data_IF_242633439525
#
_entry.id   IF_242633439525
#
_cell.length_a   1.000
_cell.length_b   1.000
_cell.length_c   1.000
_cell.angle_alpha   90.00
_cell.angle_beta   90.00
_cell.angle_gamma   90.00
#
_symmetry.space_group_name_H-M   'P 1'
#
loop_
_entity.id
_entity.type
_entity.pdbx_description
1 polymer ?
#
# COMPACT_ATOMS: atom_id res chain seq x y z
N UNK A 1 6.97 1.34 -16.56
CA UNK A 1 6.13 0.25 -17.00
C UNK A 1 5.88 0.29 -19.08
N UNK A 2 5.92 -0.51 -19.23
CA UNK A 2 5.45 -0.92 -20.67
C UNK A 2 4.20 -0.98 -21.13
N UNK A 3 3.30 -1.12 -20.02
CA UNK A 3 1.61 -0.86 -20.77
C UNK A 3 1.45 0.28 -21.74
N UNK A 4 1.64 1.34 -21.78
CA UNK A 4 1.16 2.35 -23.02
C UNK A 4 1.56 1.81 -24.17
N UNK A 5 2.37 0.68 -24.36
CA UNK A 5 3.48 0.30 -25.82
C UNK A 5 2.13 -0.88 -26.59
N UNK A 6 1.96 -1.94 -25.46
CA UNK A 6 1.58 -2.60 -25.80
C UNK A 6 -0.40 -1.72 -26.60
N UNK A 7 -0.94 -1.02 -25.63
CA UNK A 7 -2.16 -0.07 -25.95
C UNK A 7 -1.70 0.61 -27.77
N UNK A 8 -0.99 1.31 -27.51
CA UNK A 8 -0.24 2.11 -28.75
C UNK A 8 0.19 0.84 -30.25
N UNK A 9 0.41 -0.37 -29.92
CA UNK A 9 0.59 -1.59 -30.62
C UNK A 9 -0.79 -1.80 -31.19
N UNK A 10 -1.57 -1.52 -30.36
CA UNK A 10 -2.88 -2.95 -31.07
C UNK A 10 -3.20 -4.02 -30.10
N UNK A 11 -1.44 -4.60 -29.06
CA UNK A 11 -1.72 -5.66 -29.28
C UNK A 11 -2.88 -6.28 -27.69
N UNK A 12 -3.53 -5.11 -27.07
CA UNK A 12 -4.49 -5.21 -26.19
C UNK A 12 -5.64 -4.24 -26.26
N UNK A 13 -6.55 -4.65 -26.11
CA UNK A 13 -7.89 -3.98 -25.83
C UNK A 13 -7.92 -3.36 -24.82
N UNK A 14 -8.89 -2.06 -24.93
CA UNK A 14 -9.24 -1.94 -23.33
C UNK A 14 -10.46 -2.14 -22.77
N UNK A 15 -10.39 -2.32 -21.49
CA UNK A 15 -11.03 -3.32 -20.64
C UNK A 15 -12.29 -2.23 -19.71
N UNK A 16 -12.47 -0.98 -20.35
CA UNK A 16 -13.71 0.17 -19.93
C UNK A 16 -14.94 -0.11 -19.99
N UNK A 17 -14.88 -1.25 -21.13
CA UNK A 17 -16.59 -1.92 -21.30
C UNK A 17 -16.71 -2.90 -20.77
N UNK A 18 -16.05 -3.52 -20.61
CA UNK A 18 -15.93 -5.35 -19.62
C UNK A 18 -15.81 -4.91 -17.99
N UNK A 19 -15.27 -4.04 -17.96
CA UNK A 19 -15.49 -3.46 -16.75
C UNK A 19 -16.72 -3.04 -16.38
N UNK A 20 -17.34 -2.15 -16.92
CA UNK A 20 -19.00 -1.41 -17.06
C UNK A 20 -19.83 -2.67 -16.73
N UNK A 21 -19.44 -3.34 -17.98
CA UNK A 21 -20.77 -4.64 -18.15
C UNK A 21 -20.59 -5.62 -17.21
N UNK A 22 -19.36 -5.79 -16.40
CA UNK A 22 -19.11 -6.92 -15.57
C UNK A 22 -19.37 -6.58 -13.69
N UNK A 23 -19.74 -5.28 -13.63
CA UNK A 23 -19.67 -4.33 -12.54
C UNK A 23 -20.63 -5.47 -11.11
N UNK A 24 -22.10 -5.96 -11.75
CA UNK A 24 -22.59 -6.88 -10.78
C UNK A 24 -21.37 -8.23 -10.12
N UNK A 25 -20.34 -8.17 -10.84
CA UNK A 25 -19.63 -9.30 -10.80
C UNK A 25 -18.39 -8.77 -10.12
N UNK A 26 -17.59 -7.94 -10.79
CA UNK A 26 -16.33 -7.47 -10.63
C UNK A 26 -16.14 -6.02 -9.16
N UNK A 27 -17.92 -5.94 -9.13
CA UNK A 27 -17.33 -4.29 -7.87
C UNK A 27 -16.28 -3.63 -7.89
N UNK A 28 -15.98 -3.21 -8.96
CA UNK A 28 -14.86 -2.77 -9.52
C UNK A 28 -14.56 -1.54 -8.47
N UNK A 29 -15.94 -0.81 -8.91
CA UNK A 29 -15.98 0.67 -7.66
C UNK A 29 -15.63 0.62 -6.10
N UNK A 30 -15.85 -0.99 -5.56
CA UNK A 30 -15.48 -1.05 -4.26
C UNK A 30 -13.88 -1.29 -4.12
N UNK A 31 -13.08 -1.46 -5.18
CA UNK A 31 -11.81 -1.54 -4.90
C UNK A 31 -11.15 -0.35 -5.03
N UNK A 32 -9.83 -0.92 -3.77
CA UNK A 32 -9.70 0.52 -3.63
C UNK A 32 -9.00 1.86 -4.71
N UNK A 33 -9.13 3.03 -4.48
CA UNK A 33 -9.13 3.85 -5.70
C UNK A 33 -7.51 3.49 -6.06
N UNK A 34 -6.53 4.04 -5.10
CA UNK A 34 -5.22 3.77 -5.54
C UNK A 34 -4.84 2.49 -6.51
N UNK A 35 -5.63 1.29 -6.28
CA UNK A 35 -5.54 0.32 -7.07
C UNK A 35 -5.69 0.89 -8.38
N UNK A 36 -7.22 1.36 -8.96
CA UNK A 36 -7.33 1.18 -9.61
C UNK A 36 -6.94 2.34 -10.25
N UNK A 37 -6.33 3.41 -10.53
CA UNK A 37 -5.63 4.02 -10.37
C UNK A 37 -4.07 3.30 -11.51
N UNK A 38 -3.24 2.78 -10.44
CA UNK A 38 -2.44 2.08 -10.71
C UNK A 38 -2.00 1.92 -12.14
N UNK A 39 -2.91 1.21 -13.33
CA UNK A 39 -2.90 0.90 -14.26
C UNK A 39 -3.79 1.35 -14.94
N UNK A 40 -4.11 2.75 -14.82
CA UNK A 40 -4.59 3.66 -15.52
C UNK A 40 -3.56 4.21 -16.44
N UNK A 41 -3.92 4.80 -17.80
CA UNK A 41 -3.04 5.36 -18.73
C UNK A 41 -3.98 6.92 -19.12
N UNK A 42 -3.91 7.67 -19.66
CA UNK A 42 -4.31 8.56 -20.75
C UNK A 42 -3.92 8.63 -21.63
N UNK A 43 -5.42 8.66 -22.99
CA UNK A 43 -5.27 8.19 -24.24
C UNK A 43 -6.26 8.83 -24.90
N UNK A 44 -6.22 9.88 -25.98
CA UNK A 44 -7.74 10.68 -26.74
C UNK A 44 -8.47 11.54 -25.44
N UNK A 45 -8.09 11.98 -24.33
CA UNK A 45 -8.81 12.64 -23.53
C UNK A 45 -9.47 11.55 -22.27
N UNK A 46 -9.38 10.70 -22.03
CA UNK A 46 -10.02 9.50 -21.47
C UNK A 46 -8.89 8.66 -20.78
N UNK A 47 -9.24 8.16 -19.69
CA UNK A 47 -8.74 7.52 -19.12
C UNK A 47 -8.76 5.69 -19.42
N UNK A 48 -8.09 4.82 -20.03
CA UNK A 48 -7.89 3.40 -19.85
C UNK A 48 -7.30 2.99 -19.37
N UNK A 49 -8.10 1.22 -19.21
CA UNK A 49 -6.87 -0.04 -18.38
C UNK A 49 -7.05 -1.10 -19.27
N UNK A 50 -5.88 -1.57 -19.45
CA UNK A 50 -5.99 -2.72 -20.35
C UNK A 50 -5.68 -4.17 -19.73
N UNK A 51 -5.44 -3.86 -18.15
CA UNK A 51 -5.03 -5.01 -17.32
C UNK A 51 -5.61 -4.67 -16.15
N UNK A 52 -6.48 -5.52 -15.66
CA UNK A 52 -6.85 -5.70 -14.53
C UNK A 52 -4.82 -5.73 -12.70
N UNK A 53 -5.30 -4.61 -12.08
CA UNK A 53 -4.14 -4.94 -11.26
C UNK A 53 -4.91 -6.10 -10.25
N UNK A 54 -4.17 -7.32 -9.92
CA UNK A 54 -4.90 -8.20 -9.18
C UNK A 54 -4.37 -8.04 -7.50
N UNK A 55 -2.99 -7.47 -7.46
CA UNK A 55 -2.26 -7.25 -6.22
C UNK A 55 -2.30 -5.75 -5.85
N UNK A 56 -2.47 -5.71 -5.02
CA UNK A 56 -2.51 -3.96 -3.98
C UNK A 56 -2.28 -4.06 -2.83
N UNK A 57 -0.73 -4.79 -2.75
CA UNK A 57 -0.19 -4.80 -1.27
C UNK A 57 1.01 -3.26 -1.23
N UNK A 58 0.16 -2.77 0.12
CA UNK A 58 0.52 -1.37 0.51
C UNK A 58 1.66 -1.47 1.61
N UNK A 59 3.03 -0.93 1.97
CA UNK A 59 3.48 -1.11 3.04
C UNK A 59 3.04 0.61 3.54
N UNK A 60 2.53 0.60 4.53
CA UNK A 60 1.81 1.99 4.51
C UNK A 60 2.79 2.12 6.23
N UNK A 61 3.56 2.82 6.92
CA UNK A 61 4.36 2.72 8.14
C UNK A 61 3.38 3.57 9.17
N UNK A 62 3.32 3.21 9.95
CA UNK A 62 2.60 3.42 11.04
C UNK A 62 3.45 3.59 12.14
N UNK A 63 3.20 4.65 13.09
CA UNK A 63 4.04 4.86 14.20
C UNK A 63 3.18 5.41 15.58
N UNK A 64 3.10 4.82 16.40
CA UNK A 64 2.95 4.67 18.12
C UNK A 64 3.15 6.11 18.70
N UNK A 65 2.11 7.28 18.08
CA UNK A 65 2.79 8.82 18.62
C UNK A 65 2.84 8.57 20.14
N UNK A 66 2.11 8.00 20.93
CA UNK A 66 2.11 8.18 22.39
C UNK A 66 3.19 7.65 22.87
N UNK A 67 3.90 6.41 22.30
CA UNK A 67 5.39 6.32 22.49
C UNK A 67 6.55 7.38 21.85
N UNK A 68 6.26 8.15 21.15
CA UNK A 68 7.11 9.29 21.11
C UNK A 68 7.02 10.30 22.37
N UNK A 69 6.04 10.87 22.38
CA UNK A 69 5.65 11.81 23.54
C UNK A 69 5.98 11.31 25.06
N UNK A 70 6.00 9.77 24.93
CA UNK A 70 6.29 9.37 26.48
C UNK A 70 7.89 9.66 26.55
N UNK A 71 8.65 9.51 25.32
CA UNK A 71 9.89 9.67 25.53
C UNK A 71 10.65 11.23 24.69
N UNK A 72 9.82 11.23 24.79
CA UNK A 72 10.11 13.08 23.90
C UNK A 72 10.75 12.82 22.88
N UNK A 73 10.65 12.43 21.79
CA UNK A 73 10.94 11.91 20.00
C UNK A 73 10.26 12.50 19.83
N UNK A 74 11.25 13.25 18.55
CA UNK A 74 10.18 13.76 17.06
C UNK A 74 9.78 12.71 16.38
N UNK A 75 8.93 12.87 15.50
CA UNK A 75 8.51 11.93 14.67
C UNK A 75 9.68 11.59 13.45
N UNK A 76 9.73 10.43 13.51
CA UNK A 76 10.89 10.36 12.24
C UNK A 76 10.35 10.55 10.67
N UNK A 77 11.24 11.30 10.32
CA UNK A 77 11.57 11.58 8.16
C UNK A 77 12.09 11.20 7.63
N UNK A 78 12.99 10.12 7.69
CA UNK A 78 13.56 9.53 7.19
C UNK A 78 13.70 7.81 7.97
N UNK A 79 14.69 7.10 6.71
CA UNK A 79 14.07 5.68 7.51
C UNK A 79 15.33 5.63 8.13
N UNK A 80 16.64 6.33 8.10
CA UNK A 80 17.70 5.91 8.95
C UNK A 80 17.03 6.22 9.95
N UNK A 81 16.59 7.47 10.57
CA UNK A 81 15.49 7.75 11.67
C UNK A 81 14.16 6.92 11.96
N UNK A 82 13.70 6.05 11.34
CA UNK A 82 12.61 4.86 11.63
C UNK A 82 13.49 3.70 11.83
N UNK A 83 14.94 3.45 11.51
CA UNK A 83 15.35 2.38 12.04
C UNK A 83 16.01 2.64 13.43
N UNK A 84 16.50 3.76 13.54
CA UNK A 84 17.03 4.11 14.98
C UNK A 84 16.14 4.44 16.11
N UNK A 85 14.73 4.48 15.90
CA UNK A 85 13.59 4.40 16.56
C UNK A 85 13.24 2.84 16.66
N UNK A 86 12.96 2.19 16.00
CA UNK A 86 12.94 0.91 15.99
C UNK A 86 14.02 -0.03 17.20
N UNK A 87 15.32 0.48 16.86
CA UNK A 87 16.29 0.03 17.80
C UNK A 87 16.09 0.28 18.82
N UNK A 88 15.86 1.69 19.64
CA UNK A 88 15.66 2.10 20.94
C UNK A 88 13.87 1.18 21.45
N UNK A 89 13.51 1.38 20.87
CA UNK A 89 12.34 0.12 21.39
C UNK A 89 12.35 -0.87 21.24
N UNK A 90 13.16 -1.60 20.86
CA UNK A 90 13.12 -3.32 20.59
C UNK A 90 13.91 -3.36 21.82
N UNK A 91 13.38 -4.55 22.43
CA UNK A 91 12.90 -5.49 24.09
C UNK A 91 12.61 -4.67 24.91
N UNK A 92 12.00 -3.67 24.90
CA UNK A 92 11.17 -2.57 25.70
C UNK A 92 10.06 -2.93 25.84
N UNK A 93 9.13 -3.63 27.08
CA UNK A 93 7.45 -2.90 27.61
C UNK A 93 6.84 -1.65 26.62
N UNK A 94 6.37 -1.67 25.98
CA UNK A 94 5.76 -0.71 25.14
C UNK A 94 4.45 -0.91 25.66
N UNK A 95 3.68 -2.06 26.28
CA UNK A 95 2.08 -2.05 26.41
C UNK A 95 1.68 -1.96 27.96
N UNK A 96 2.91 -2.40 28.81
CA UNK A 96 2.88 -2.55 30.15
C UNK A 96 2.43 -3.60 30.76
N UNK A 97 2.82 -4.60 29.64
CA UNK A 97 2.29 -5.52 30.35
C UNK A 97 4.12 -6.66 30.80
N UNK A 98 4.50 -6.27 30.73
CA UNK A 98 6.22 -7.10 31.49
C UNK A 98 6.29 -8.17 30.72
N UNK A 99 6.66 -7.48 29.34
CA UNK A 99 6.71 -9.00 28.01
C UNK A 99 7.44 -7.57 27.31
N UNK A 100 8.99 -7.95 26.55
CA UNK A 100 9.87 -7.13 25.89
C UNK A 100 9.09 -7.15 24.69
N UNK A 101 8.75 -6.58 23.89
CA UNK A 101 8.18 -5.79 22.66
C UNK A 101 9.56 -5.98 21.16
N UNK A 102 9.01 -5.58 20.04
CA UNK A 102 9.25 -5.31 19.13
C UNK A 102 9.55 -3.57 18.54
N UNK A 103 10.78 -3.17 18.27
CA UNK A 103 10.37 -2.23 17.89
C UNK A 103 10.12 -1.37 16.60
N UNK A 104 10.02 -2.41 15.92
CA UNK A 104 9.34 -2.74 14.33
C UNK A 104 9.22 -3.78 14.15
N UNK A 105 7.45 -3.66 13.68
CA UNK A 105 6.85 -5.17 13.52
C UNK A 105 6.16 -5.11 11.78
N UNK A 106 6.88 -5.67 11.24
CA UNK A 106 6.08 -5.83 9.22
C UNK A 106 5.43 -7.29 9.83
N UNK A 107 3.64 -7.15 9.34
CA UNK A 107 2.69 -7.75 9.43
C UNK A 107 2.90 -9.44 10.04
N UNK A 108 2.08 -9.50 11.13
CA UNK A 108 1.90 -10.98 11.75
C UNK A 108 1.94 -12.18 10.83
N UNK A 109 2.45 -12.83 10.61
CA UNK A 109 2.06 -13.98 9.89
C UNK A 109 1.53 -14.36 10.51
N UNK A 110 0.36 -15.04 9.44
CA UNK A 110 -0.64 -16.21 10.17
C UNK A 110 -0.55 -16.76 10.78
N UNK A 111 0.34 -17.55 10.88
CA UNK A 111 1.03 -18.85 10.60
C UNK A 111 1.98 -19.18 11.18
N UNK A 112 2.45 -18.25 12.27
CA UNK A 112 3.60 -18.18 13.43
C UNK A 112 3.32 -18.56 14.91
#
# INVERSE_FOLDING_TARGET
SHFPEASALGLAETLNDRIRNSEAQLQWQDVLPQVQIMGQYRKDGQNNLDFLMFDGDFFVPIVRLDLLERHNMPLPNTWEEVINLARFFHGRDLNDDGVPDYGLCHFPRADA
#
